data_IF_904054243587
#
_entry.id   IF_904054243587
#
_cell.length_a   1.000
_cell.length_b   1.000
_cell.length_c   1.000
_cell.angle_alpha   90.00
_cell.angle_beta   90.00
_cell.angle_gamma   90.00
#
_symmetry.space_group_name_H-M   'P 1'
#
loop_
_entity.id
_entity.type
_entity.pdbx_description
1 polymer ?
#
# COMPACT_ATOMS: atom_id res chain seq x y z
N UNK A 1 -25.56 35.06 1.63
CA UNK A 1 -27.35 34.50 0.75
C UNK A 1 -28.28 33.60 2.01
N UNK A 2 -29.50 33.56 2.73
CA UNK A 2 -30.43 32.84 3.55
C UNK A 2 -30.21 31.42 2.86
N UNK A 3 -29.70 30.45 3.26
CA UNK A 3 -30.09 29.13 3.26
C UNK A 3 -31.35 29.24 2.85
N UNK A 4 -31.73 28.48 2.31
CA UNK A 4 -33.50 27.89 2.13
C UNK A 4 -33.35 26.46 3.16
N UNK A 5 -33.97 26.26 4.00
CA UNK A 5 -34.30 24.93 4.14
C UNK A 5 -35.27 24.49 3.52
N UNK A 6 -34.85 22.89 2.97
CA UNK A 6 -35.93 22.66 2.69
C UNK A 6 -35.89 21.94 0.92
N UNK A 7 -34.50 22.30 0.03
CA UNK A 7 -33.97 21.69 -1.19
C UNK A 7 -33.25 21.14 -1.10
N UNK A 8 -32.37 20.12 -0.04
CA UNK A 8 -31.28 19.44 -0.05
C UNK A 8 -32.36 18.10 0.72
N UNK A 9 -33.52 16.90 0.13
CA UNK A 9 -34.49 16.09 0.98
C UNK A 9 -33.38 15.00 1.64
N UNK A 10 -32.15 14.61 0.45
CA UNK A 10 -31.21 13.73 1.24
C UNK A 10 -29.87 13.84 0.87
N UNK A 11 -29.13 14.15 1.60
CA UNK A 11 -27.66 13.83 1.45
C UNK A 11 -26.67 12.02 1.45
N UNK A 12 -26.52 12.13 0.07
CA UNK A 12 -25.98 10.08 0.08
C UNK A 12 -24.83 10.46 -0.04
N UNK A 13 -23.71 9.62 1.32
CA UNK A 13 -22.83 9.80 0.57
C UNK A 13 -22.27 8.60 0.06
N UNK A 14 -21.64 9.09 -1.03
CA UNK A 14 -21.09 8.15 -2.16
C UNK A 14 -19.59 7.92 -1.69
N UNK A 15 -19.64 6.52 -0.58
CA UNK A 15 -18.10 6.15 -0.55
C UNK A 15 -17.47 5.53 -1.68
N UNK A 16 -17.65 5.18 -3.13
CA UNK A 16 -17.15 4.19 -3.85
C UNK A 16 -18.41 3.17 -4.04
N UNK A 17 -17.64 2.33 -4.91
CA UNK A 17 -18.48 0.96 -5.29
C UNK A 17 -17.42 -0.61 -4.10
N UNK A 18 -18.30 -1.17 -3.24
CA UNK A 18 -17.77 -2.02 -2.74
C UNK A 18 -17.17 -3.39 -3.67
N UNK A 19 -16.61 -3.99 -3.03
CA UNK A 19 -16.12 -5.34 -3.62
C UNK A 19 -17.22 -6.24 -4.15
N UNK A 20 -18.27 -6.34 -3.80
CA UNK A 20 -19.49 -7.18 -4.00
C UNK A 20 -20.14 -7.05 -5.61
N UNK A 21 -19.96 -5.63 -5.72
CA UNK A 21 -20.05 -5.07 -7.61
C UNK A 21 -19.08 -5.06 -8.16
N UNK A 22 -17.71 -4.79 -7.55
CA UNK A 22 -16.50 -5.23 -8.33
C UNK A 22 -16.72 -6.76 -8.73
N UNK A 23 -16.73 -7.84 -8.15
CA UNK A 23 -16.61 -9.33 -8.50
C UNK A 23 -18.10 -9.71 -9.20
N UNK A 24 -18.81 -8.96 -9.38
CA UNK A 24 -19.83 -9.05 -9.92
C UNK A 24 -20.01 -8.83 -11.45
N UNK A 25 -19.35 -7.72 -11.96
CA UNK A 25 -19.24 -6.87 -12.94
C UNK A 25 -17.35 -7.56 -13.51
N UNK A 26 -16.73 -7.62 -13.02
CA UNK A 26 -15.87 -8.01 -13.19
C UNK A 26 -15.81 -9.80 -13.67
N UNK A 27 -17.12 -10.93 -13.28
CA UNK A 27 -17.23 -12.20 -13.36
C UNK A 27 -17.97 -12.14 -15.10
N UNK A 28 -18.98 -10.96 -14.71
CA UNK A 28 -19.61 -10.41 -16.12
C UNK A 28 -18.40 -9.92 -17.40
N UNK A 29 -17.41 -8.94 -17.24
CA UNK A 29 -16.95 -8.61 -18.35
C UNK A 29 -15.55 -8.84 -18.61
N UNK A 30 -14.49 -9.30 -17.26
CA UNK A 30 -13.01 -9.50 -17.30
C UNK A 30 -13.05 -10.45 -18.11
N UNK A 31 -11.94 -10.29 -19.29
CA UNK A 31 -11.80 -11.50 -20.10
C UNK A 31 -10.24 -12.54 -19.13
N UNK A 32 -9.64 -12.19 -18.08
CA UNK A 32 -8.84 -12.98 -17.66
C UNK A 32 -9.51 -12.59 -16.04
N UNK A 33 -10.05 -13.86 -15.58
CA UNK A 33 -10.85 -14.04 -14.32
C UNK A 33 -10.04 -13.88 -12.61
N UNK A 34 -9.14 -14.99 -13.29
CA UNK A 34 -7.86 -14.60 -12.34
C UNK A 34 -7.32 -13.49 -11.91
N UNK A 35 -7.55 -11.93 -12.59
CA UNK A 35 -7.08 -11.09 -12.15
C UNK A 35 -8.56 -10.29 -11.36
N UNK A 36 -9.24 -10.77 -10.99
CA UNK A 36 -10.43 -10.03 -10.10
C UNK A 36 -9.86 -9.45 -8.48
N UNK A 37 -9.12 -10.51 -8.12
CA UNK A 37 -8.05 -10.23 -6.50
C UNK A 37 -7.45 -9.11 -7.09
N UNK A 38 -6.44 -8.68 -8.40
CA UNK A 38 -5.75 -7.75 -8.42
C UNK A 38 -6.41 -6.16 -8.89
N UNK A 39 -8.32 -6.06 -9.44
CA UNK A 39 -8.94 -5.25 -9.56
C UNK A 39 -9.24 -4.51 -8.33
N UNK A 40 -9.39 -5.41 -7.46
CA UNK A 40 -10.23 -5.20 -5.85
C UNK A 40 -9.02 -4.80 -5.24
N UNK A 41 -7.39 -5.25 -5.13
CA UNK A 41 -6.56 -4.78 -4.90
C UNK A 41 -6.18 -3.49 -4.82
N UNK A 42 -6.51 -2.89 -6.41
CA UNK A 42 -6.43 -1.41 -7.03
C UNK A 42 -7.90 -0.75 -6.51
N UNK A 43 -8.80 -0.98 -6.51
CA UNK A 43 -9.88 -0.24 -5.99
C UNK A 43 -9.73 0.20 -4.68
N UNK A 44 -8.85 -0.21 -3.62
CA UNK A 44 -8.54 0.29 -2.47
C UNK A 44 -7.81 1.27 -2.64
N UNK A 45 -6.79 1.62 -3.79
CA UNK A 45 -6.07 2.22 -3.44
C UNK A 45 -6.55 4.05 -3.86
N UNK A 46 -7.35 3.81 -3.93
CA UNK A 46 -8.63 5.07 -4.31
C UNK A 46 -9.28 5.32 -3.04
N UNK A 47 -9.59 6.78 -2.65
CA UNK A 47 -10.64 7.12 -1.39
C UNK A 47 -11.97 6.74 -2.38
N UNK A 48 -11.95 7.48 -3.11
CA UNK A 48 -13.65 7.18 -4.13
C UNK A 48 -13.38 6.18 -5.09
N UNK A 49 -13.48 4.69 -5.34
CA UNK A 49 -13.55 4.48 -6.22
C UNK A 49 -14.89 3.96 -6.97
N UNK A 50 -15.07 4.13 -8.79
CA UNK A 50 -16.41 5.08 -9.14
C UNK A 50 -16.90 3.34 -9.65
N UNK A 51 -17.63 3.60 -10.55
CA UNK A 51 -18.12 2.55 -11.93
C UNK A 51 -17.64 2.69 -12.50
N UNK A 52 -17.29 4.42 -13.79
CA UNK A 52 -16.49 5.07 -14.21
C UNK A 52 -15.39 4.09 -14.47
N UNK A 53 -14.19 4.20 -13.33
CA UNK A 53 -13.05 4.13 -12.98
C UNK A 53 -12.78 2.28 -13.44
N UNK A 54 -13.92 1.43 -12.76
CA UNK A 54 -14.44 -0.01 -12.52
C UNK A 54 -13.82 -0.47 -14.24
N UNK A 55 -15.02 0.52 -14.98
CA UNK A 55 -15.65 -0.42 -16.22
C UNK A 55 -13.83 0.70 -17.21
N UNK A 56 -13.78 1.64 -17.10
CA UNK A 56 -12.45 2.25 -17.84
C UNK A 56 -11.26 1.09 -17.45
N UNK A 57 -10.96 0.63 -16.57
CA UNK A 57 -9.57 -0.21 -16.22
C UNK A 57 -9.64 -2.01 -16.42
N UNK A 58 -11.26 -2.13 -16.39
CA UNK A 58 -11.74 -3.38 -17.23
C UNK A 58 -11.65 -3.64 -18.62
N UNK A 59 -11.73 -2.64 -19.18
CA UNK A 59 -11.77 -1.68 -20.21
C UNK A 59 -10.25 -2.57 -20.99
N UNK A 60 -9.39 -1.57 -20.34
CA UNK A 60 -8.36 -1.33 -20.98
C UNK A 60 -7.37 -2.55 -20.78
N UNK A 61 -7.55 -3.34 -19.76
CA UNK A 61 -7.15 -4.50 -19.13
C UNK A 61 -7.52 -6.00 -19.95
N UNK A 62 -8.71 -5.82 -20.49
CA UNK A 62 -9.15 -6.41 -21.56
C UNK A 62 -8.66 -5.91 -22.98
N UNK A 63 -8.54 -5.02 -23.51
CA UNK A 63 -7.88 -4.63 -24.63
C UNK A 63 -6.46 -4.92 -25.37
N UNK A 64 -5.87 -5.04 -24.23
CA UNK A 64 -4.33 -4.71 -23.93
C UNK A 64 -3.64 -5.84 -23.44
N UNK A 65 -4.42 -6.61 -22.53
CA UNK A 65 -4.27 -7.66 -22.08
C UNK A 65 -2.85 -7.87 -20.46
N UNK A 66 -3.40 -6.37 -20.16
CA UNK A 66 -2.33 -6.33 -19.04
C UNK A 66 -3.06 -6.28 -18.07
N UNK A 67 -1.99 -6.21 -16.78
CA UNK A 67 -2.50 -6.41 -15.02
C UNK A 67 -3.02 -4.89 -14.83
N UNK A 68 -3.84 -5.32 -13.51
CA UNK A 68 -4.92 -3.97 -12.84
C UNK A 68 -4.06 -2.67 -12.73
N UNK A 69 -2.78 -3.24 -12.40
CA UNK A 69 -1.98 -2.07 -12.03
C UNK A 69 -1.42 -1.23 -13.35
N UNK A 70 -1.01 -2.55 -14.54
CA UNK A 70 -0.24 -1.25 -15.52
C UNK A 70 -1.67 -0.83 -16.22
N UNK A 71 -2.88 -1.41 -16.46
CA UNK A 71 -3.86 -0.40 -16.64
C UNK A 71 -4.27 1.01 -16.15
N UNK A 72 -4.11 0.85 -14.64
CA UNK A 72 -4.20 2.65 -13.86
C UNK A 72 -2.72 3.41 -14.39
N UNK A 73 -1.76 3.12 -14.49
CA UNK A 73 -0.32 3.70 -15.17
C UNK A 73 -0.78 4.09 -16.32
N UNK A 74 -1.31 2.97 -17.07
CA UNK A 74 -2.16 3.81 -18.46
C UNK A 74 -2.79 5.09 -18.76
N UNK A 75 -4.30 4.78 -18.34
CA UNK A 75 -5.00 5.44 -17.53
C UNK A 75 -5.03 6.66 -16.83
N UNK A 76 -3.28 7.15 -16.43
CA UNK A 76 -2.78 7.92 -15.94
C UNK A 76 -3.79 8.68 -14.71
N UNK A 77 -5.08 7.15 -13.92
CA UNK A 77 -5.62 7.12 -12.66
C UNK A 77 -4.63 7.32 -11.67
N UNK A 78 -4.75 8.50 -11.42
CA UNK A 78 -3.57 8.96 -10.09
C UNK A 78 -4.48 8.52 -8.40
N UNK A 79 -4.15 7.43 -7.40
CA UNK A 79 -4.60 7.12 -6.26
C UNK A 79 -4.66 8.29 -5.51
N UNK A 80 -5.75 8.57 -5.15
CA UNK A 80 -5.70 10.15 -3.96
C UNK A 80 -4.81 9.50 -2.71
N UNK A 81 -3.93 9.61 -2.64
CA UNK A 81 -3.44 9.46 -1.26
C UNK A 81 -3.27 10.83 -0.40
N UNK A 82 -3.24 10.11 1.00
CA UNK A 82 -3.26 11.10 1.97
C UNK A 82 -1.64 11.75 1.55
N UNK A 83 -1.40 12.79 1.07
CA UNK A 83 0.43 12.91 0.99
C UNK A 83 1.55 13.30 2.10
N UNK A 84 0.54 13.24 4.08
CA UNK A 84 1.17 13.03 4.67
C UNK A 84 1.30 11.97 5.80
N UNK A 85 -0.03 10.85 5.36
CA UNK A 85 0.51 9.53 6.37
C UNK A 85 1.51 9.42 6.73
N UNK A 86 1.60 9.25 8.34
CA UNK A 86 2.31 8.38 8.75
C UNK A 86 2.07 7.15 9.26
N UNK A 87 3.36 6.16 9.24
CA UNK A 87 3.04 4.99 9.34
C UNK A 87 4.19 4.46 9.99
N UNK A 88 3.76 3.60 11.26
CA UNK A 88 5.31 2.57 12.16
C UNK A 88 5.39 1.69 10.87
N UNK A 89 6.92 1.50 10.70
CA UNK A 89 7.47 0.46 10.05
C UNK A 89 7.70 -0.51 11.08
N UNK A 90 7.73 -1.92 10.57
CA UNK A 90 7.89 -3.27 11.04
C UNK A 90 9.19 -3.74 9.96
N UNK A 91 10.48 -3.95 10.09
CA UNK A 91 11.31 -4.62 9.00
C UNK A 91 11.85 -5.77 10.17
N UNK A 92 11.65 -7.16 9.38
CA UNK A 92 12.68 -8.00 9.37
C UNK A 92 13.63 -8.67 8.20
N UNK A 93 14.22 -9.19 8.14
CA UNK A 93 15.58 -9.73 7.44
C UNK A 93 16.27 -10.46 8.24
N UNK A 94 17.03 -11.52 7.49
CA UNK A 94 18.34 -12.26 8.04
C UNK A 94 18.95 -12.69 6.80
N UNK A 95 19.93 -12.87 6.80
CA UNK A 95 20.95 -12.48 5.62
C UNK A 95 22.65 -13.09 6.68
N UNK A 96 23.11 -13.97 5.71
CA UNK A 96 24.72 -14.48 6.29
C UNK A 96 25.00 -14.34 7.61
N UNK A 97 23.54 -14.83 8.80
CA UNK A 97 23.96 -14.57 10.15
C UNK A 97 24.02 -13.10 11.13
N UNK A 98 23.36 -12.40 10.02
CA UNK A 98 22.94 -11.36 10.60
C UNK A 98 21.37 -10.56 10.81
N UNK A 99 20.56 -10.16 11.33
CA UNK A 99 19.25 -9.98 11.80
C UNK A 99 19.11 -8.33 11.23
N UNK A 100 17.88 -7.27 10.72
CA UNK A 100 17.94 -6.26 10.97
C UNK A 100 17.32 -6.08 11.77
N UNK A 101 17.66 -4.65 12.50
CA UNK A 101 17.29 -3.89 13.19
C UNK A 101 16.88 -3.00 12.49
N UNK A 102 15.33 -2.17 13.14
CA UNK A 102 15.49 -0.36 13.45
C UNK A 102 15.06 0.12 14.16
N UNK A 103 15.97 1.87 14.33
CA UNK A 103 16.17 2.27 16.01
C UNK A 103 15.30 3.73 15.68
N UNK A 104 14.94 3.99 17.07
CA UNK A 104 14.79 6.00 17.29
C UNK A 104 14.01 6.21 15.94
N UNK A 105 14.28 7.35 15.31
CA UNK A 105 13.61 7.95 14.29
C UNK A 105 13.10 6.74 12.96
N UNK A 106 13.95 5.98 12.47
CA UNK A 106 13.72 5.15 11.61
C UNK A 106 12.09 4.80 11.65
N UNK A 107 12.00 4.13 12.95
CA UNK A 107 10.94 3.46 13.02
C UNK A 107 9.14 3.72 12.76
N UNK A 108 9.32 5.26 12.07
CA UNK A 108 8.21 5.78 11.02
C UNK A 108 8.69 6.42 9.81
N UNK A 109 8.14 6.32 9.18
CA UNK A 109 7.72 6.79 7.69
C UNK A 109 6.54 7.47 7.11
N UNK A 110 6.77 8.73 6.31
CA UNK A 110 6.11 9.54 5.81
C UNK A 110 5.80 9.43 4.53
N UNK A 111 4.34 8.98 3.64
CA UNK A 111 4.70 8.98 2.70
C UNK A 111 3.23 7.96 2.01
N UNK A 112 3.36 7.94 0.73
CA UNK A 112 2.09 7.35 0.04
C UNK A 112 2.84 5.50 0.09
N UNK A 113 2.46 4.48 0.67
CA UNK A 113 2.82 3.46 0.37
C UNK A 113 3.01 2.50 -0.91
N UNK A 114 2.06 2.98 -1.71
CA UNK A 114 2.02 2.68 -3.21
C UNK A 114 2.92 3.59 -4.31
N UNK A 115 3.63 4.10 -3.40
CA UNK A 115 5.33 4.85 -4.55
C UNK A 115 6.04 3.93 -4.89
N UNK A 116 6.25 4.36 -6.23
CA UNK A 116 7.52 3.06 -6.79
C UNK A 116 8.78 3.16 -6.11
N UNK A 117 9.00 4.01 -4.90
CA UNK A 117 9.95 3.38 -4.11
C UNK A 117 10.12 4.08 -2.39
N UNK A 118 9.96 2.90 -1.99
CA UNK A 118 9.73 3.03 -0.38
C UNK A 118 11.58 2.80 0.19
N UNK A 119 12.28 4.15 0.84
CA UNK A 119 13.48 3.95 1.11
C UNK A 119 13.08 3.65 3.12
N UNK A 120 13.87 2.52 3.55
CA UNK A 120 14.10 2.51 5.04
C UNK A 120 15.72 2.24 5.59
N UNK A 121 15.68 3.35 6.38
CA UNK A 121 17.08 2.25 7.48
C UNK A 121 17.04 1.36 8.02
N UNK A 122 18.17 0.86 8.38
CA UNK A 122 18.18 -0.66 9.12
C UNK A 122 20.05 -0.80 9.42
N UNK A 123 19.51 -1.45 10.62
CA UNK A 123 21.12 -1.71 11.39
C UNK A 123 20.81 -3.57 11.07
N UNK A 124 21.88 -3.90 10.53
CA UNK A 124 22.19 -5.32 10.37
C UNK A 124 23.35 -5.49 11.76
N UNK A 125 22.87 -6.52 12.51
CA UNK A 125 23.70 -7.18 13.53
C UNK A 125 24.21 -8.91 13.68
N UNK A 126 25.14 -9.01 13.91
CA UNK A 126 25.40 -10.71 13.69
C UNK A 126 23.85 -10.78 14.65
N UNK A 127 23.67 -12.38 14.35
CA UNK A 127 22.47 -13.28 14.89
C UNK A 127 23.20 -13.94 16.34
N UNK A 128 24.38 -13.96 16.44
CA UNK A 128 25.37 -14.49 17.71
C UNK A 128 24.84 -13.92 18.71
N UNK A 129 24.77 -12.66 19.20
CA UNK A 129 23.92 -12.13 19.92
C UNK A 129 23.17 -11.09 19.91
N UNK A 130 22.22 -11.05 20.96
CA UNK A 130 21.43 -10.13 21.18
C UNK A 130 21.49 -9.18 21.51
N UNK A 131 21.06 -8.30 21.01
CA UNK A 131 21.79 -6.58 21.21
C UNK A 131 20.98 -6.39 22.87
N UNK A 132 21.31 -5.66 23.89
CA UNK A 132 20.76 -5.22 24.88
C UNK A 132 19.71 -3.77 24.79
N UNK A 133 20.05 -3.20 23.75
CA UNK A 133 19.74 -1.69 23.47
C UNK A 133 19.76 -1.00 21.90
N UNK A 134 19.62 0.00 21.89
CA UNK A 134 19.15 0.84 20.37
C UNK A 134 20.89 0.88 20.53
N UNK A 135 21.28 1.96 21.18
CA UNK A 135 22.40 1.98 21.12
C UNK A 135 23.50 1.17 20.32
N UNK A 136 23.31 -0.10 21.60
CA UNK A 136 24.36 -1.09 20.85
C UNK A 136 24.57 -1.45 19.55
N UNK A 137 23.18 -1.44 18.76
CA UNK A 137 22.48 -1.88 17.77
C UNK A 137 23.30 -0.79 17.19
N UNK A 138 23.26 1.05 17.13
CA UNK A 138 23.95 1.55 16.14
C UNK A 138 25.24 2.14 16.26
N UNK A 139 25.80 1.26 17.08
CA UNK A 139 27.16 1.30 17.75
C UNK A 139 28.18 0.16 17.19
N UNK A 140 27.22 -1.43 17.32
CA UNK A 140 27.33 -2.29 16.50
C UNK A 140 27.31 -2.78 15.06
N UNK A 141 26.09 -2.27 14.71
CA UNK A 141 25.53 -2.59 13.48
C UNK A 141 26.06 -1.66 12.28
N UNK A 142 25.86 -2.36 11.41
CA UNK A 142 25.91 -1.65 9.84
C UNK A 142 24.82 -1.33 9.10
N UNK A 143 25.03 0.30 8.89
CA UNK A 143 23.62 0.55 8.60
C UNK A 143 23.35 0.14 6.93
N UNK A 144 22.42 -0.18 6.53
CA UNK A 144 22.09 -0.01 5.27
C UNK A 144 20.53 0.56 4.68
N UNK A 145 20.68 1.02 3.48
CA UNK A 145 19.42 1.68 2.89
C UNK A 145 18.78 0.31 2.83
N UNK A 146 17.20 0.23 2.56
CA UNK A 146 16.68 -1.01 2.07
C UNK A 146 15.69 -0.11 1.18
N UNK A 147 15.58 -0.79 -0.52
CA UNK A 147 14.24 -0.16 -0.98
C UNK A 147 13.24 -0.66 -0.82
N UNK A 148 11.98 -1.02 -1.25
CA UNK A 148 11.17 -1.56 -1.32
C UNK A 148 10.17 -0.70 -2.88
N UNK A 149 9.29 -1.34 -3.41
CA UNK A 149 8.53 -0.83 -4.49
C UNK A 149 7.47 -1.17 -4.52
N UNK A 150 6.80 -0.33 -5.19
CA UNK A 150 4.95 -1.44 -5.16
C UNK A 150 4.95 -3.08 -5.83
N UNK A 151 6.08 -3.14 -7.00
CA UNK A 151 6.20 -4.52 -7.36
C UNK A 151 6.11 -5.98 -5.92
N UNK A 152 7.02 -5.17 -4.87
CA UNK A 152 7.26 -5.55 -3.53
C UNK A 152 6.13 -6.11 -2.97
N UNK A 153 5.28 -5.27 -3.06
CA UNK A 153 3.64 -5.56 -1.98
C UNK A 153 3.23 -6.57 -2.16
N UNK A 154 3.07 -7.42 -1.53
CA UNK A 154 1.78 -8.85 -1.25
C UNK A 154 0.89 -8.63 -0.18
N UNK A 155 0.47 -7.65 0.47
CA UNK A 155 -0.82 -7.92 1.23
C UNK A 155 -1.20 -6.07 1.39
N UNK A 156 -2.41 -6.04 1.33
CA UNK A 156 -2.88 -4.33 2.03
C UNK A 156 -4.25 -4.72 2.30
N UNK A 157 -4.34 -3.88 3.47
CA UNK A 157 -5.94 -3.55 4.55
C UNK A 157 -6.17 -2.25 4.83
N UNK A 158 -6.61 -1.96 3.78
CA UNK A 158 -7.63 -0.59 3.79
C UNK A 158 -7.90 0.05 5.22
N UNK A 159 -8.55 -0.79 5.75
CA UNK A 159 -9.43 -1.09 7.36
C UNK A 159 -8.37 -0.22 8.37
N UNK A 160 -7.27 -1.35 8.28
CA UNK A 160 -6.74 -1.41 9.19
C UNK A 160 -5.38 -0.50 8.72
N UNK A 161 -5.05 0.07 7.40
CA UNK A 161 -4.04 0.82 7.02
C UNK A 161 -2.39 -0.19 7.11
N UNK A 162 -2.75 -1.24 6.64
CA UNK A 162 -1.54 -2.25 7.21
C UNK A 162 -1.12 -2.41 5.77
N UNK A 163 0.47 -2.31 4.88
CA UNK A 163 0.92 -2.42 3.93
C UNK A 163 1.68 -3.97 4.17
N UNK A 164 1.87 -4.70 3.65
CA UNK A 164 3.29 -5.69 3.54
C UNK A 164 3.63 -6.08 2.17
N UNK A 165 5.09 -5.88 2.04
CA UNK A 165 5.70 -6.19 1.43
C UNK A 165 7.07 -6.88 1.80
N UNK A 166 7.48 -7.58 0.20
CA UNK A 166 8.63 -8.45 0.18
C UNK A 166 9.43 -8.64 -1.02
N UNK A 167 10.72 -8.34 0.00
CA UNK A 167 11.28 -7.82 -1.86
C UNK A 167 12.35 -8.68 -2.37
N UNK A 168 12.94 -8.71 -3.41
CA UNK A 168 13.35 -9.76 -3.79
C UNK A 168 14.82 -10.35 -2.91
N UNK A 169 15.32 -9.75 -1.84
CA UNK A 169 16.30 -10.22 -1.40
C UNK A 169 15.57 -11.02 0.40
N UNK A 170 14.76 -11.01 0.40
CA UNK A 170 13.51 -12.03 1.41
C UNK A 170 13.62 -10.86 2.46
N UNK A 171 13.52 -9.53 2.57
CA UNK A 171 13.49 -8.92 3.82
C UNK A 171 11.47 -8.27 3.67
N UNK A 172 11.38 -8.61 4.64
CA UNK A 172 9.57 -8.28 4.84
C UNK A 172 9.43 -6.97 5.59
N UNK A 173 9.12 -6.07 4.77
CA UNK A 173 8.03 -4.98 5.69
C UNK A 173 7.15 -4.70 5.84
N UNK A 174 6.54 -4.41 6.98
CA UNK A 174 5.44 -3.92 7.31
C UNK A 174 5.14 -2.70 7.43
N UNK A 175 4.11 -1.48 6.75
CA UNK A 175 3.53 -0.29 7.30
C UNK A 175 2.55 -0.29 7.30
N UNK A 176 2.54 -0.05 8.94
CA UNK A 176 1.05 0.44 9.57
C UNK A 176 0.70 1.76 10.00
N UNK A 177 -0.48 2.08 9.60
CA UNK A 177 -0.74 4.03 9.57
C UNK A 177 -1.21 4.26 11.14
N UNK A 178 -0.35 5.29 11.31
CA UNK A 178 -1.23 5.96 12.64
C UNK A 178 -2.40 6.55 12.27
N UNK A 179 -2.94 6.63 13.12
CA UNK A 179 -4.66 7.22 13.20
C UNK A 179 -3.97 8.38 14.13
N UNK A 180 -4.43 9.43 13.20
CA UNK A 180 -4.73 10.51 13.62
C UNK A 180 -5.91 10.65 14.93
N UNK A 181 -5.93 10.93 16.15
CA UNK A 181 -6.70 10.97 17.02
C UNK A 181 -7.33 12.35 16.78
#
# INVERSE_FOLDING_TARGET
>A
MRNRPGRIYYALDYTGIDSDIINEYCADRLKDKTQVESVIKVSQMFKEFNFDMLRALVEEMNRYDETAMQAVKVLNIKPEFDVGAKFIIGYKHETDGMSAHITGEDREWQGNPLTNRIDIGAYYISTKKKPKSEEEIENKGHWRNVIFTIEDLKAMDPNTGKYEFVNRAGGQLTLTRVKSV
#
